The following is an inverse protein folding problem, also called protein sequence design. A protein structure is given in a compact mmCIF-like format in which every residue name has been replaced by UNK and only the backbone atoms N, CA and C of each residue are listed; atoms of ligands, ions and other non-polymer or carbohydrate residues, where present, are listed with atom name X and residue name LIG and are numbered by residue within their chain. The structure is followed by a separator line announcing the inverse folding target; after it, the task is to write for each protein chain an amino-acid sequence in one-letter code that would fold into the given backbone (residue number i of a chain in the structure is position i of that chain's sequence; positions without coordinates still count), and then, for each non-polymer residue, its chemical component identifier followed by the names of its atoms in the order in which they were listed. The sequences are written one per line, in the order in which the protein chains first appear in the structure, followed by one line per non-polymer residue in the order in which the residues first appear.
data_IF_540970563816
#
_entry.id   IF_540970563816
#
_cell.length_a   1.000
_cell.length_b   1.000
_cell.length_c   1.000
_cell.angle_alpha   90.00
_cell.angle_beta   90.00
_cell.angle_gamma   90.00
#
_symmetry.space_group_name_H-M   'P 1'
#
loop_
_entity.id
_entity.type
_entity.pdbx_description
1 polymer ?
#
# COMPACT_ATOMS: atom_id res chain seq x y z
N UNK A 1 3.84 6.53 19.96
CA UNK A 1 3.33 6.98 18.77
C UNK A 1 3.51 6.23 17.46
N UNK A 2 2.77 5.10 16.92
CA UNK A 2 3.36 4.44 15.98
C UNK A 2 2.70 5.54 14.35
N UNK A 3 3.92 5.12 13.31
CA UNK A 3 3.28 5.80 12.01
C UNK A 3 2.53 4.85 11.49
N UNK A 4 1.43 5.06 11.11
CA UNK A 4 0.12 3.76 10.91
C UNK A 4 -0.04 3.98 9.06
N UNK A 5 -0.41 3.23 8.73
CA UNK A 5 -1.40 2.81 6.88
C UNK A 5 -1.81 1.79 6.82
N UNK A 6 -2.58 1.67 5.61
CA UNK A 6 -3.16 0.43 5.62
C UNK A 6 -2.64 0.10 4.34
N UNK A 7 -2.92 -1.48 4.02
CA UNK A 7 -2.77 -2.03 2.72
C UNK A 7 -2.95 -3.21 2.24
N UNK A 8 -2.89 -3.73 1.58
CA UNK A 8 -3.71 -4.92 0.68
C UNK A 8 -2.01 -5.56 0.50
N UNK A 9 -2.24 -6.71 1.49
CA UNK A 9 -1.07 -8.03 1.26
C UNK A 9 -1.08 -8.56 -0.05
N UNK A 10 0.23 -8.56 -0.19
CA UNK A 10 -0.22 -9.35 -1.97
C UNK A 10 0.41 -11.08 -1.75
N UNK A 11 0.12 -11.31 -2.55
CA UNK A 11 0.14 -13.02 -2.83
C UNK A 11 1.68 -13.50 -2.69
N UNK A 12 1.88 -14.23 -1.86
CA UNK A 12 3.45 -14.50 -1.66
C UNK A 12 4.32 -14.84 -2.67
N UNK A 13 3.60 -15.45 -3.83
CA UNK A 13 4.20 -16.15 -5.27
C UNK A 13 4.59 -15.07 -5.76
N UNK A 14 3.78 -13.53 -5.70
CA UNK A 14 3.87 -12.68 -6.31
C UNK A 14 4.86 -11.39 -5.59
N UNK A 15 4.98 -11.52 -4.41
CA UNK A 15 6.02 -10.44 -3.56
C UNK A 15 7.31 -11.28 -4.27
N UNK A 16 7.43 -12.74 -4.15
CA UNK A 16 8.77 -13.32 -4.55
C UNK A 16 9.14 -12.89 -5.82
N UNK A 17 8.05 -13.21 -6.64
CA UNK A 17 8.21 -12.52 -8.62
C UNK A 17 8.50 -11.19 -8.47
N UNK A 18 8.05 -10.06 -7.31
CA UNK A 18 8.36 -8.97 -7.82
C UNK A 18 9.91 -8.52 -7.45
N UNK A 19 10.45 -9.30 -6.53
CA UNK A 19 12.00 -9.17 -5.65
C UNK A 19 12.71 -9.47 -6.53
N UNK A 20 12.59 -10.45 -7.43
CA UNK A 20 13.31 -10.61 -8.39
C UNK A 20 13.47 -8.81 -9.20
N UNK A 21 12.93 -8.19 -10.04
CA UNK A 21 12.66 -7.27 -10.45
C UNK A 21 13.51 -6.27 -9.92
N UNK A 22 14.87 -6.29 -10.14
CA UNK A 22 16.24 -5.73 -9.25
C UNK A 22 16.75 -4.87 -10.76
N UNK A 23 17.14 -3.27 -10.61
CA UNK A 23 18.04 -3.39 -11.37
C UNK A 23 19.38 -2.74 -11.12
N UNK A 24 20.89 -2.47 -11.31
CA UNK A 24 22.07 -2.23 -10.84
C UNK A 24 21.98 -0.42 -10.52
N UNK A 25 21.12 0.02 -9.66
CA UNK A 25 21.05 1.18 -9.15
C UNK A 25 21.85 1.49 -7.96
N UNK A 26 22.90 2.35 -8.20
CA UNK A 26 24.03 2.76 -7.62
C UNK A 26 23.05 3.60 -6.51
N UNK A 27 22.96 3.48 -4.89
CA UNK A 27 22.32 3.48 -3.37
C UNK A 27 21.24 3.43 -3.45
N UNK A 28 20.43 2.07 -4.21
CA UNK A 28 19.16 1.73 -4.27
C UNK A 28 19.08 0.72 -2.86
N UNK A 29 18.09 1.22 -1.95
CA UNK A 29 17.75 0.23 -1.50
C UNK A 29 16.68 -0.56 -1.43
N UNK A 30 16.53 -2.17 -2.09
CA UNK A 30 15.41 -2.49 -2.31
C UNK A 30 14.95 -3.09 -1.18
N UNK A 31 13.22 -3.07 -1.15
CA UNK A 31 12.32 -3.70 -0.32
C UNK A 31 12.33 -5.14 -0.04
N UNK A 32 12.50 -5.39 0.70
CA UNK A 32 12.59 -6.98 1.07
C UNK A 32 11.32 -7.73 0.63
N UNK A 33 11.17 -9.09 -0.24
CA UNK A 33 9.65 -9.31 -0.04
C UNK A 33 8.85 -9.08 0.69
N UNK A 34 8.58 -9.63 2.05
CA UNK A 34 7.99 -9.54 3.45
C UNK A 34 7.07 -8.39 2.94
N UNK A 35 7.84 -7.35 2.91
CA UNK A 35 7.54 -5.69 3.22
C UNK A 35 6.66 -5.29 2.20
N UNK A 36 6.51 -6.22 0.82
CA UNK A 36 5.92 -5.39 -0.62
C UNK A 36 4.31 -5.57 -0.43
N UNK A 37 3.65 -4.74 -0.56
CA UNK A 37 2.01 -4.56 -0.41
C UNK A 37 1.22 -3.41 -1.33
N UNK A 38 0.23 -2.75 -1.28
CA UNK A 38 -0.34 -2.39 -2.35
C UNK A 38 -0.59 -1.29 -1.04
N UNK A 39 -0.21 -0.30 -0.53
CA UNK A 39 -0.64 1.18 0.06
C UNK A 39 -2.13 1.59 -0.10
N UNK A 40 -2.98 1.45 0.46
CA UNK A 40 -4.27 2.00 0.11
C UNK A 40 -4.25 3.46 0.79
N UNK A 41 -4.34 3.80 2.13
CA UNK A 41 -4.12 4.79 2.87
C UNK A 41 -2.95 5.28 3.67
N UNK A 42 -1.96 6.60 3.84
CA UNK A 42 -1.19 6.81 4.74
C UNK A 42 -2.27 7.72 5.46
N UNK A 43 -1.85 6.76 7.35
CA UNK A 43 -2.72 7.95 8.20
C UNK A 43 -1.78 8.62 8.84
N UNK A 44 -0.49 8.50 9.34
CA UNK A 44 0.23 8.94 9.89
C UNK A 44 0.65 9.22 11.40
N UNK A 45 1.00 9.93 11.86
CA UNK A 45 1.43 9.32 13.40
C UNK A 45 0.13 9.33 14.72
N UNK A 46 0.03 8.39 14.95
CA UNK A 46 -1.53 8.45 15.85
C UNK A 46 -0.99 8.15 17.35
N UNK A 47 -1.49 8.38 17.97
CA UNK A 47 -1.74 7.84 19.66
C UNK A 47 -2.05 6.32 19.89
N UNK A 48 -2.11 5.85 20.67
CA UNK A 48 -2.56 4.26 20.71
C UNK A 48 -4.02 4.35 21.27
N UNK A 49 -5.07 5.25 21.40
CA UNK A 49 -6.04 5.30 21.58
C UNK A 49 -6.99 5.41 20.26
N UNK A 50 -6.29 6.76 19.56
CA UNK A 50 -6.98 7.05 17.71
C UNK A 50 -6.38 5.83 17.11
N UNK A 51 -5.43 5.13 17.44
CA UNK A 51 -5.38 4.41 16.71
C UNK A 51 -6.11 2.80 16.34
N UNK A 52 -6.29 2.71 17.89
CA UNK A 52 -7.65 1.04 18.08
C UNK A 52 -8.58 1.55 17.23
N UNK A 53 -9.00 2.52 18.25
CA UNK A 53 -10.25 2.95 17.44
C UNK A 53 -10.38 3.29 15.67
N UNK A 54 -9.41 3.67 15.14
CA UNK A 54 -8.91 3.35 13.87
C UNK A 54 -9.12 1.67 13.31
N UNK A 55 -8.24 0.70 14.50
CA UNK A 55 -8.82 0.01 13.72
C UNK A 55 -10.20 -0.49 13.46
N UNK A 56 -10.68 -0.69 14.78
CA UNK A 56 -12.27 -1.01 15.01
C UNK A 56 -12.56 -0.31 13.81
N UNK A 57 -13.08 0.74 13.01
CA UNK A 57 -13.77 1.31 12.11
C UNK A 57 -13.43 0.73 11.20
N UNK A 58 -11.78 0.22 10.80
CA UNK A 58 -11.31 -1.13 9.34
C UNK A 58 -12.06 -2.45 9.37
N UNK A 59 -12.29 -2.63 10.64
CA UNK A 59 -12.97 -4.03 10.66
C UNK A 59 -14.46 -3.75 9.88
N UNK A 60 -15.02 -2.56 9.75
CA UNK A 60 -16.22 -2.55 9.28
C UNK A 60 -16.87 -2.27 7.80
N UNK A 61 -14.93 -2.25 7.13
CA UNK A 61 -15.00 -1.86 5.80
C UNK A 61 -15.86 -3.32 5.14
N UNK A 62 -16.83 -3.72 4.31
CA UNK A 62 -16.85 -4.64 3.66
C UNK A 62 -16.74 -4.03 2.07
N UNK A 63 -15.88 -5.28 1.57
CA UNK A 63 -15.45 -4.98 0.28
C UNK A 63 -15.75 -6.77 -0.49
N UNK A 64 -16.25 -6.49 -1.55
CA UNK A 64 -15.91 -7.89 -2.45
C UNK A 64 -14.56 -7.95 -3.29
N UNK A 65 -14.42 -9.74 -2.99
CA UNK A 65 -13.19 -9.75 -3.80
C UNK A 65 -12.57 -8.58 -4.97
N UNK A 66 -11.47 -8.27 -5.14
CA UNK A 66 -11.17 -7.43 -6.13
C UNK A 66 -10.08 -8.11 -7.44
N UNK A 67 -10.42 -7.91 -8.70
CA UNK A 67 -9.33 -8.23 -9.27
C UNK A 67 -7.90 -7.12 -9.55
N UNK A 68 -7.01 -7.45 -9.33
CA UNK A 68 -5.51 -6.41 -9.62
C UNK A 68 -4.48 -6.74 -10.27
N UNK A 69 -4.08 -6.30 -11.60
CA UNK A 69 -3.20 -6.25 -12.43
C UNK A 69 -1.40 -5.36 -11.93
N UNK A 70 -0.54 -5.92 -11.75
CA UNK A 70 0.87 -5.19 -11.57
C UNK A 70 1.26 -5.31 -12.89
N UNK A 71 1.37 -3.98 -13.51
CA UNK A 71 1.65 -3.34 -14.94
C UNK A 71 2.42 -2.31 -14.39
N UNK A 72 3.67 -2.65 -15.34
CA UNK A 72 4.65 -1.74 -16.01
C UNK A 72 5.51 -1.22 -14.09
N UNK A 73 6.94 -0.11 -14.44
CA UNK A 73 7.52 0.29 -13.09
C UNK A 73 7.64 1.90 -13.52
N UNK A 74 7.76 2.41 -12.70
CA UNK A 74 7.68 3.94 -12.59
C UNK A 74 9.17 4.15 -11.66
N UNK A 75 8.79 6.07 -11.29
CA UNK A 75 9.10 6.63 -10.56
C UNK A 75 8.82 7.68 -9.79
N UNK A 76 8.20 8.16 -8.63
CA UNK A 76 7.34 9.51 -8.74
C UNK A 76 8.03 10.53 -9.02
N UNK A 77 7.86 11.93 -9.54
CA UNK A 77 8.23 12.75 -9.85
C UNK A 77 8.26 13.85 -9.09
N UNK A 78 9.61 15.08 -9.21
CA UNK A 78 9.87 16.00 -8.07
C UNK A 78 10.47 15.54 -6.40
N UNK A 79 10.43 15.62 -5.62
CA UNK A 79 11.31 15.27 -4.15
C UNK A 79 11.24 13.90 -4.56
N UNK A 80 10.52 12.98 -4.76
CA UNK A 80 10.39 11.62 -4.50
C UNK A 80 10.49 10.89 -5.60
N UNK A 81 11.04 11.18 -6.54
CA UNK A 81 12.20 10.78 -7.62
C UNK A 81 13.27 9.57 -6.96
N UNK A 82 13.25 9.44 -5.74
CA UNK A 82 14.09 8.76 -5.18
C UNK A 82 13.38 7.17 -4.85
N UNK A 83 11.72 7.26 -5.32
CA UNK A 83 11.08 5.67 -5.17
C UNK A 83 10.74 5.44 -6.89
N UNK A 84 11.31 3.65 -6.38
CA UNK A 84 10.73 2.87 -7.44
C UNK A 84 9.45 2.39 -7.13
N UNK A 85 8.35 2.01 -7.91
CA UNK A 85 7.48 1.67 -8.00
C UNK A 85 6.84 0.48 -8.90
N UNK A 86 5.99 -0.37 -8.68
CA UNK A 86 5.11 -1.47 -9.95
C UNK A 86 3.62 -0.75 -9.61
N UNK A 87 3.40 -0.43 -11.23
CA UNK A 87 2.30 -0.36 -11.21
C UNK A 87 1.19 -1.04 -10.68
N UNK A 88 -0.39 -0.50 -10.15
CA UNK A 88 -1.29 -1.28 -10.10
C UNK A 88 -2.22 -0.87 -10.84
N UNK A 89 -3.02 -1.72 -11.26
CA UNK A 89 -4.23 -1.75 -11.90
C UNK A 89 -5.75 -2.30 -11.14
N UNK A 90 -6.86 -1.82 -10.71
CA UNK A 90 -7.46 -2.64 -9.86
C UNK A 90 -8.86 -1.96 -9.93
N UNK A 91 -9.21 -0.99 -11.13
CA UNK A 91 -11.08 -0.85 -11.34
C UNK A 91 -11.47 0.21 -10.24
N UNK A 92 -12.77 0.17 -10.34
CA UNK A 92 -13.58 1.16 -9.60
C UNK A 92 -13.66 0.33 -8.10
N UNK A 93 -13.30 -1.03 -7.58
CA UNK A 93 -13.25 -1.56 -6.79
C UNK A 93 -12.39 -1.33 -5.97
N UNK A 94 -10.85 -1.45 -6.70
CA UNK A 94 -9.95 -0.81 -5.87
C UNK A 94 -9.99 0.53 -5.33
N UNK A 95 -10.32 1.62 -6.02
CA UNK A 95 -10.82 2.93 -5.78
C UNK A 95 -11.86 3.05 -4.70
N UNK A 96 -12.59 2.40 -5.00
CA UNK A 96 -13.90 2.03 -3.68
C UNK A 96 -13.44 1.75 -2.14
N UNK A 97 -12.36 0.59 -1.84
CA UNK A 97 -11.80 0.46 -1.09
C UNK A 97 -10.92 1.34 -0.47
N UNK A 98 -10.61 2.10 -1.64
CA UNK A 98 -9.29 3.24 -0.77
C UNK A 98 -10.13 4.23 -0.28
N UNK A 99 -11.23 4.49 -1.18
CA UNK A 99 -12.02 5.89 -0.55
C UNK A 99 -13.09 5.23 1.03
N UNK A 100 -13.09 3.86 1.40
CA UNK A 100 -13.51 3.09 2.21
C UNK A 100 -12.13 3.59 3.47
N UNK A 101 -10.96 3.19 3.25
CA UNK A 101 -10.04 3.57 4.09
C UNK A 101 -9.90 5.08 4.16
N UNK A 102 -10.05 5.79 3.37
CA UNK A 102 -10.14 7.30 3.32
C UNK A 102 -11.18 8.19 4.12
N UNK A 103 -12.59 7.26 4.16
CA UNK A 103 -13.32 7.80 5.42
C UNK A 103 -13.10 6.97 6.72
N UNK A 104 -12.69 5.86 7.04
CA UNK A 104 -11.95 5.32 8.36
C UNK A 104 -11.22 6.21 8.85
N UNK A 105 -9.78 6.87 8.64
CA UNK A 105 -9.65 7.40 9.17
C UNK A 105 -9.94 9.03 9.35
N UNK A 106 -11.19 9.36 9.24
CA UNK A 106 -11.16 11.07 9.18
C UNK A 106 -12.56 11.28 10.51
N UNK A 107 -12.68 9.77 10.79
CA UNK A 107 -13.83 9.95 12.03
C UNK A 107 -13.28 10.23 13.27
#
# INVERSE_FOLDING_TARGET
MPRLFTALELPQALRMHLSLIRAPIHGAKWVEAENMHITLRFVGDLDERTADDFAARLGDIRAEPLAITIAGVGAFAGREARVLWAGVEGGAELDQLHRANERAARA
#
